data_IF_075772732820
#
_entry.id   IF_075772732820
#
_cell.length_a   1.000
_cell.length_b   1.000
_cell.length_c   1.000
_cell.angle_alpha   90.00
_cell.angle_beta   90.00
_cell.angle_gamma   90.00
#
_symmetry.space_group_name_H-M   'P 1'
#
loop_
_entity.id
_entity.type
_entity.pdbx_description
1 polymer ?
#
# COMPACT_ATOMS: atom_id res chain seq x y z
N UNK A 1 -1.03 -31.40 13.57
CA UNK A 1 -0.04 -29.93 13.90
C UNK A 1 1.41 -30.02 13.22
N UNK A 2 1.56 -29.22 12.12
CA UNK A 2 3.06 -29.33 11.74
C UNK A 2 3.62 -28.16 12.67
N UNK A 3 4.68 -29.01 13.07
CA UNK A 3 6.02 -27.99 13.85
C UNK A 3 6.62 -26.91 12.55
N UNK A 4 6.23 -25.88 13.36
CA UNK A 4 7.18 -24.63 12.40
C UNK A 4 8.51 -24.86 12.77
N UNK A 5 9.08 -25.39 11.34
CA UNK A 5 10.57 -25.39 11.49
C UNK A 5 10.99 -23.80 11.81
N UNK A 6 11.59 -23.82 13.01
CA UNK A 6 12.07 -22.39 13.50
C UNK A 6 13.55 -22.69 12.68
N UNK A 7 13.78 -21.76 11.56
CA UNK A 7 14.98 -21.71 11.29
C UNK A 7 15.21 -19.90 11.36
N UNK A 8 17.22 -19.57 11.67
CA UNK A 8 17.44 -18.38 12.37
C UNK A 8 17.01 -17.56 11.20
N UNK A 9 16.18 -16.42 11.32
CA UNK A 9 16.09 -15.43 10.68
C UNK A 9 14.85 -15.50 9.68
N UNK A 10 14.21 -16.32 9.99
CA UNK A 10 12.64 -17.06 9.33
C UNK A 10 11.73 -16.32 10.57
N UNK A 11 10.61 -15.43 10.07
CA UNK A 11 9.76 -14.75 10.72
C UNK A 11 8.28 -14.93 10.09
N UNK A 12 7.49 -15.67 10.62
CA UNK A 12 6.16 -15.95 10.06
C UNK A 12 5.19 -15.07 10.87
N UNK A 13 4.75 -13.87 10.31
CA UNK A 13 3.97 -12.83 10.41
C UNK A 13 2.36 -13.12 10.15
N UNK A 14 1.51 -13.31 10.99
CA UNK A 14 0.13 -12.80 11.06
C UNK A 14 -0.21 -11.52 10.44
N UNK A 15 -1.79 -11.16 10.50
CA UNK A 15 -2.12 -10.29 10.24
C UNK A 15 -1.58 -9.32 11.84
N UNK A 16 -1.54 -8.42 12.13
CA UNK A 16 -2.10 -7.68 13.52
C UNK A 16 -0.63 -8.17 13.99
N UNK A 17 0.60 -8.48 13.71
CA UNK A 17 1.46 -8.54 14.60
C UNK A 17 2.58 -7.98 14.24
N UNK A 18 3.55 -7.30 15.23
CA UNK A 18 4.49 -7.16 15.18
C UNK A 18 5.97 -7.26 15.36
N UNK A 19 6.79 -7.04 14.43
CA UNK A 19 8.37 -7.26 14.82
C UNK A 19 9.40 -6.32 15.02
N UNK A 20 10.48 -6.39 16.04
CA UNK A 20 11.20 -5.36 15.50
C UNK A 20 12.74 -6.23 15.57
N UNK A 21 13.47 -5.87 14.29
CA UNK A 21 14.28 -6.12 13.88
C UNK A 21 15.38 -5.28 13.91
N UNK A 22 16.62 -5.36 14.96
CA UNK A 22 18.09 -5.20 15.35
C UNK A 22 19.09 -5.39 14.58
N UNK A 23 20.20 -4.61 13.86
CA UNK A 23 21.40 -5.20 13.41
C UNK A 23 22.43 -5.12 14.34
N UNK A 24 22.80 -6.48 14.65
CA UNK A 24 24.02 -6.52 15.45
C UNK A 24 25.30 -5.74 15.20
N UNK A 25 25.52 -4.87 16.11
CA UNK A 25 26.14 -3.80 16.18
C UNK A 25 25.85 -2.29 15.17
N UNK A 26 24.84 -2.33 15.62
CA UNK A 26 23.96 -0.77 14.71
C UNK A 26 23.23 -0.34 16.09
N UNK A 27 23.09 1.24 16.10
CA UNK A 27 21.85 1.80 16.77
C UNK A 27 20.05 1.71 16.00
N UNK A 28 20.56 1.47 14.52
CA UNK A 28 19.38 1.02 13.48
C UNK A 28 18.31 0.04 13.63
N UNK A 29 17.43 0.24 14.15
CA UNK A 29 16.24 -0.32 14.15
C UNK A 29 15.24 -0.61 13.15
N UNK A 30 14.75 -1.88 12.80
CA UNK A 30 13.45 -1.47 11.57
C UNK A 30 12.58 -2.46 12.11
N UNK A 31 11.19 -1.58 12.07
CA UNK A 31 9.96 -1.91 13.02
C UNK A 31 9.22 -2.52 11.52
N UNK A 32 8.55 -4.07 11.69
CA UNK A 32 7.39 -3.94 10.74
C UNK A 32 6.23 -4.59 11.48
N UNK A 33 5.10 -3.57 11.17
CA UNK A 33 3.88 -4.02 11.75
C UNK A 33 2.54 -4.85 10.89
N UNK A 34 2.24 -5.56 10.66
CA UNK A 34 0.84 -6.20 9.57
C UNK A 34 0.07 -6.14 9.86
N UNK A 35 -1.25 -5.77 8.59
CA UNK A 35 -2.74 -5.38 9.06
C UNK A 35 -3.13 -6.39 7.84
N UNK A 36 -4.39 -6.67 8.22
CA UNK A 36 -5.36 -7.81 7.47
C UNK A 36 -5.65 -7.26 6.23
N UNK A 37 -5.72 -8.15 5.14
CA UNK A 37 -5.90 -8.40 3.75
C UNK A 37 -7.02 -8.19 3.57
N UNK A 38 -7.58 -7.75 2.41
CA UNK A 38 -8.94 -8.19 1.48
C UNK A 38 -9.18 -9.15 1.21
N UNK A 39 -8.10 -9.84 0.09
CA UNK A 39 -7.65 -11.06 -0.55
C UNK A 39 -6.32 -11.66 -0.07
N UNK A 40 -5.28 -11.96 -0.87
CA UNK A 40 -4.15 -12.49 0.09
C UNK A 40 -3.61 -12.21 1.11
N UNK A 41 -2.80 -12.35 2.08
CA UNK A 41 -1.51 -12.18 2.98
C UNK A 41 -1.91 -11.02 3.58
N UNK A 42 -0.89 -10.21 3.93
CA UNK A 42 -1.08 -9.10 5.00
C UNK A 42 -0.38 -7.95 4.20
N UNK A 43 -1.05 -7.17 4.38
CA UNK A 43 -0.08 -5.23 4.19
C UNK A 43 0.85 -4.97 5.26
N UNK A 44 2.01 -4.21 4.78
CA UNK A 44 3.08 -3.92 5.71
C UNK A 44 3.17 -2.64 6.04
N UNK A 45 3.16 -2.50 6.93
CA UNK A 45 3.91 -0.82 7.70
C UNK A 45 5.58 -1.60 8.05
N UNK A 46 6.19 -0.58 7.43
CA UNK A 46 8.07 -0.41 7.34
C UNK A 46 8.17 0.71 8.28
N UNK A 47 8.80 0.04 9.41
CA UNK A 47 9.31 1.63 10.11
C UNK A 47 10.96 1.51 10.43
N UNK A 48 11.57 2.98 9.65
CA UNK A 48 12.64 2.84 9.48
C UNK A 48 13.31 4.40 9.75
N UNK A 49 14.53 4.68 10.02
CA UNK A 49 15.06 5.95 10.01
C UNK A 49 13.74 6.96 10.17
N UNK A 50 13.23 6.76 11.03
CA UNK A 50 11.98 7.98 11.13
C UNK A 50 10.79 7.79 10.28
N UNK A 51 10.68 6.98 9.18
CA UNK A 51 10.18 6.86 7.93
C UNK A 51 9.39 5.36 8.04
N UNK A 52 7.99 6.12 7.63
CA UNK A 52 6.62 5.27 7.72
C UNK A 52 6.62 5.05 6.37
N UNK A 53 6.85 3.52 5.63
CA UNK A 53 6.49 2.70 4.76
C UNK A 53 5.68 1.46 4.36
N UNK A 54 4.58 2.20 4.01
CA UNK A 54 3.30 1.21 3.97
C UNK A 54 3.28 0.49 2.54
N UNK A 55 3.00 -0.76 2.71
CA UNK A 55 3.04 -1.56 1.03
C UNK A 55 1.72 -2.20 1.37
N UNK A 56 0.62 -2.15 0.77
CA UNK A 56 -0.37 -2.72 1.14
C UNK A 56 -1.08 -4.20 0.49
N UNK A 57 0.26 -4.79 -0.27
CA UNK A 57 0.03 -6.52 -0.66
C UNK A 57 -1.15 -6.18 -1.49
N UNK A 58 -2.14 -7.55 -1.13
CA UNK A 58 -3.57 -7.31 -1.60
C UNK A 58 -4.56 -6.47 -1.10
N UNK A 59 -4.57 -5.60 0.43
CA UNK A 59 -5.70 -4.70 0.64
C UNK A 59 -5.91 -4.20 -0.10
N UNK A 60 -7.19 -4.20 -0.90
CA UNK A 60 -7.71 -3.29 -1.84
C UNK A 60 -8.92 -3.04 -1.75
N UNK A 61 -9.79 -2.20 -2.03
CA UNK A 61 -11.37 -1.99 -2.53
C UNK A 61 -11.72 -3.33 -3.31
N UNK A 62 -11.69 -4.60 -3.60
CA UNK A 62 -11.64 -5.61 -4.55
C UNK A 62 -12.86 -5.36 -4.71
N UNK A 63 -13.58 -4.35 -5.43
CA UNK A 63 -14.94 -4.80 -5.99
C UNK A 63 -15.02 -4.86 -7.53
N UNK A 64 -16.27 -5.94 -8.49
CA UNK A 64 -16.18 -6.12 -9.36
C UNK A 64 -17.55 -5.40 -9.72
N UNK A 65 -17.14 -4.84 -11.02
CA UNK A 65 -18.78 -5.16 -12.12
C UNK A 65 -19.45 -6.61 -12.23
N UNK A 66 -20.31 -7.35 -11.96
CA UNK A 66 -20.89 -8.17 -12.26
C UNK A 66 -21.17 -9.25 -10.81
N UNK A 67 -20.25 -8.90 -9.48
CA UNK A 67 -20.41 -9.44 -8.82
C UNK A 67 -21.72 -9.01 -7.82
N UNK A 68 -21.95 -9.36 -6.97
CA UNK A 68 -23.24 -9.22 -5.84
C UNK A 68 -23.07 -8.50 -5.09
N UNK A 69 -24.28 -7.70 -5.40
CA UNK A 69 -24.90 -6.46 -4.09
C UNK A 69 -23.66 -6.70 -2.92
N UNK A 70 -24.12 -8.09 -1.98
CA UNK A 70 -23.54 -8.36 -0.66
C UNK A 70 -22.27 -8.43 -0.98
N UNK A 71 -21.72 -9.38 -1.88
CA UNK A 71 -20.16 -9.26 -1.91
C UNK A 71 -19.42 -7.63 -1.83
N UNK A 72 -19.61 -6.62 -3.06
CA UNK A 72 -19.27 -5.76 -3.16
C UNK A 72 -19.46 -4.90 -2.24
N UNK A 73 -20.34 -4.90 -0.92
CA UNK A 73 -20.60 -4.30 -0.16
C UNK A 73 -19.80 -4.94 1.53
N UNK A 74 -19.33 -6.29 1.25
CA UNK A 74 -18.41 -6.63 2.21
C UNK A 74 -17.30 -6.72 1.95
N UNK A 75 -17.35 -6.33 0.82
CA UNK A 75 -15.78 -5.68 0.18
C UNK A 75 -14.89 -4.60 0.94
N UNK A 76 -16.45 -3.28 0.27
CA UNK A 76 -16.38 -2.32 1.10
C UNK A 76 -16.00 -2.11 2.50
N UNK A 77 -16.70 -2.74 3.48
CA UNK A 77 -16.45 -2.54 4.49
C UNK A 77 -15.25 -3.49 5.17
N UNK A 78 -14.92 -4.67 4.93
CA UNK A 78 -13.72 -4.84 5.39
C UNK A 78 -12.59 -4.03 4.89
N UNK A 79 -12.62 -3.50 3.36
CA UNK A 79 -11.28 -2.30 3.14
C UNK A 79 -11.22 -1.11 4.11
N UNK A 80 -12.14 -0.42 4.17
CA UNK A 80 -12.90 0.75 5.32
C UNK A 80 -11.88 0.31 6.79
N UNK A 81 -12.89 -1.00 7.11
CA UNK A 81 -11.91 -1.48 8.50
C UNK A 81 -10.83 -2.01 8.84
N UNK A 82 -9.97 -2.54 7.91
CA UNK A 82 -8.55 -2.99 7.91
C UNK A 82 -7.76 -1.40 7.49
N UNK A 83 -8.16 -0.63 6.75
CA UNK A 83 -7.42 0.56 6.91
C UNK A 83 -7.74 1.86 7.64
N UNK A 84 -8.74 1.79 8.55
CA UNK A 84 -9.52 2.61 8.87
C UNK A 84 -7.65 3.15 10.50
N UNK A 85 -6.96 1.74 10.71
CA UNK A 85 -5.59 2.34 11.58
C UNK A 85 -4.83 3.11 11.10
N UNK A 86 -4.82 3.59 9.22
CA UNK A 86 -3.78 4.19 8.67
C UNK A 86 -4.76 5.68 8.64
N UNK A 87 -6.04 5.71 8.91
CA UNK A 87 -6.22 7.11 8.54
C UNK A 87 -5.50 8.13 9.62
N UNK A 88 -5.00 8.80 8.81
CA UNK A 88 -4.55 10.37 9.45
C UNK A 88 -2.74 10.09 10.03
N UNK A 89 -3.01 8.91 9.72
CA UNK A 89 -0.86 8.29 9.62
C UNK A 89 0.01 9.43 8.16
N UNK A 90 0.61 10.10 8.96
CA UNK A 90 1.94 10.17 8.13
C UNK A 90 2.80 9.21 7.46
N UNK A 91 2.35 8.57 5.90
CA UNK A 91 3.39 7.40 5.24
C UNK A 91 4.46 8.28 4.63
N UNK A 92 5.68 8.21 4.59
CA UNK A 92 6.45 8.48 3.83
C UNK A 92 6.73 7.84 2.10
N UNK A 93 6.06 7.10 2.21
CA UNK A 93 5.79 6.42 1.19
C UNK A 93 4.61 5.23 1.12
N UNK A 94 3.72 5.15 -0.16
CA UNK A 94 2.56 4.04 0.40
C UNK A 94 2.49 3.56 -1.24
N UNK A 95 2.63 1.90 -1.05
CA UNK A 95 2.52 1.11 -2.39
C UNK A 95 1.28 0.94 -2.61
N UNK A 96 -0.13 1.33 -3.60
CA UNK A 96 -0.87 0.83 -3.45
C UNK A 96 -1.85 0.29 -4.66
N UNK A 97 -2.79 -0.52 -4.76
CA UNK A 97 -2.92 -0.71 -6.22
C UNK A 97 -4.00 0.01 -6.56
N UNK A 98 -3.52 0.13 -8.20
CA UNK A 98 -4.79 0.93 -8.98
C UNK A 98 -4.90 -0.23 -10.27
N UNK A 99 -5.67 -1.00 -10.04
CA UNK A 99 -5.64 -2.20 -10.75
C UNK A 99 -6.55 -2.10 -11.88
N UNK A 100 -6.51 -2.09 -13.28
CA UNK A 100 -7.20 -1.87 -14.47
C UNK A 100 -8.35 -2.71 -14.32
N UNK A 101 -8.30 -4.12 -14.55
CA UNK A 101 -8.96 -4.69 -14.35
C UNK A 101 -10.61 -4.64 -13.99
N UNK A 102 -10.66 -3.78 -12.80
CA UNK A 102 -11.26 -3.93 -12.25
C UNK A 102 -12.84 -2.07 -12.49
N UNK A 103 -11.96 -2.38 -14.00
CA UNK A 103 -12.69 -1.43 -14.88
C UNK A 103 -13.27 -0.12 -14.72
N UNK A 104 -14.22 0.52 -14.43
CA UNK A 104 -14.87 2.13 -13.71
C UNK A 104 -14.67 2.16 -12.13
N UNK A 105 -14.16 1.18 -11.88
CA UNK A 105 -13.25 1.36 -10.12
C UNK A 105 -12.30 0.84 -9.83
N UNK A 106 -11.62 0.71 -10.57
CA UNK A 106 -10.09 0.78 -10.60
C UNK A 106 -8.98 1.03 -9.28
N UNK A 107 -9.91 2.44 -9.17
CA UNK A 107 -9.09 3.61 -8.26
C UNK A 107 -9.42 3.78 -6.90
N UNK A 108 -10.89 3.26 -6.96
CA UNK A 108 -11.57 3.28 -5.66
C UNK A 108 -10.59 3.09 -4.38
N UNK A 109 -9.71 2.03 -4.16
CA UNK A 109 -9.09 1.79 -3.08
C UNK A 109 -7.75 2.99 -2.84
N UNK A 110 -7.24 3.18 -4.08
CA UNK A 110 -5.99 4.47 -3.77
C UNK A 110 -6.67 5.32 -3.59
N UNK A 111 -8.34 6.15 -4.20
CA UNK A 111 -7.93 7.01 -3.89
C UNK A 111 -8.93 7.53 -2.66
N UNK A 112 -9.27 6.29 -1.95
CA UNK A 112 -9.88 6.28 -0.99
C UNK A 112 -8.61 6.96 0.26
N UNK A 113 -7.47 5.87 0.08
CA UNK A 113 -5.98 5.87 0.85
C UNK A 113 -5.35 7.34 0.67
N UNK A 114 -5.44 7.72 -0.45
CA UNK A 114 -4.91 8.91 -1.12
C UNK A 114 -6.12 10.04 -0.13
N UNK A 115 -6.87 10.31 0.14
CA UNK A 115 -8.06 11.17 1.30
C UNK A 115 -8.09 10.35 2.23
N UNK A 116 -7.45 9.55 2.77
CA UNK A 116 -7.56 9.50 4.07
C UNK A 116 -6.48 9.15 5.12
N UNK A 117 -5.10 9.06 4.62
CA UNK A 117 -3.61 9.18 4.57
C UNK A 117 -2.99 10.07 4.43
N UNK A 118 -1.97 10.32 5.02
CA UNK A 118 -0.66 11.89 4.60
C UNK A 118 0.01 11.18 4.06
N UNK A 119 0.19 10.95 2.83
CA UNK A 119 0.71 9.94 2.27
C UNK A 119 1.69 11.54 1.45
N UNK A 120 3.44 11.36 1.34
CA UNK A 120 4.27 11.88 0.67
C UNK A 120 4.75 11.29 -0.75
N UNK A 121 5.07 9.82 -1.08
CA UNK A 121 4.73 9.17 -2.38
C UNK A 121 3.85 8.11 -2.49
N UNK A 122 3.31 8.40 -3.14
CA UNK A 122 2.09 7.33 -3.48
C UNK A 122 2.77 6.52 -5.13
N UNK A 123 3.03 5.08 -4.45
CA UNK A 123 3.05 4.33 -5.69
C UNK A 123 2.52 3.57 -6.16
N UNK A 124 1.52 3.53 -7.26
CA UNK A 124 0.90 2.43 -8.04
C UNK A 124 1.10 1.17 -7.67
N UNK A 125 0.62 0.15 -7.98
CA UNK A 125 0.72 -1.19 -8.05
C UNK A 125 -0.30 -1.99 -8.44
N UNK A 126 -0.32 -3.59 -8.78
CA UNK A 126 -1.24 -4.14 -9.22
C UNK A 126 -2.09 -3.64 -10.49
N UNK A 127 -1.31 -3.06 -11.70
CA UNK A 127 -1.54 -2.81 -12.81
C UNK A 127 -0.73 -3.51 -13.91
N UNK A 128 0.11 -4.55 -13.49
CA UNK A 128 0.20 -5.35 -14.68
C UNK A 128 1.08 -5.15 -16.05
N UNK A 129 1.85 -4.11 -15.52
CA UNK A 129 3.11 -3.68 -17.09
C UNK A 129 2.18 -2.46 -17.69
N UNK A 130 0.38 -2.84 -17.68
CA UNK A 130 -0.18 -1.26 -18.06
C UNK A 130 -0.03 -0.10 -17.36
N UNK A 131 1.27 0.53 -17.61
CA UNK A 131 1.94 1.60 -16.51
C UNK A 131 0.85 3.17 -17.64
N UNK A 132 0.03 2.98 -18.38
CA UNK A 132 -1.00 4.02 -19.03
C UNK A 132 -2.23 4.16 -17.84
N UNK A 133 -2.41 3.29 -16.95
CA UNK A 133 -3.19 3.39 -15.86
C UNK A 133 -2.99 4.58 -15.14
N UNK A 134 -1.82 4.78 -14.60
CA UNK A 134 -1.34 6.01 -14.03
C UNK A 134 -1.52 7.87 -14.64
N UNK A 135 -1.26 8.01 -15.96
CA UNK A 135 -1.50 8.75 -16.52
C UNK A 135 -3.10 9.02 -17.10
N UNK A 136 -3.61 8.03 -16.81
CA UNK A 136 -5.30 8.01 -17.36
C UNK A 136 -5.89 8.45 -15.71
N UNK A 137 -5.09 7.73 -14.43
CA UNK A 137 -6.18 8.45 -13.05
C UNK A 137 -5.45 9.51 -12.92
N UNK A 138 -4.65 10.27 -13.20
CA UNK A 138 -3.82 11.78 -13.27
C UNK A 138 -4.75 12.69 -14.16
N UNK A 139 -5.42 12.67 -15.20
CA UNK A 139 -6.23 13.31 -15.51
C UNK A 139 -7.56 13.03 -15.14
N UNK A 140 -7.86 12.23 -13.91
CA UNK A 140 -9.27 12.76 -13.33
C UNK A 140 -9.35 13.80 -12.62
N UNK A 141 -9.75 14.09 -11.72
CA UNK A 141 -9.69 14.89 -11.02
C UNK A 141 -9.13 15.05 -9.90
N UNK A 142 -9.62 14.03 -9.31
CA UNK A 142 -9.08 13.30 -7.69
C UNK A 142 -7.34 12.99 -8.59
N UNK A 143 -6.88 12.50 -9.49
CA UNK A 143 -6.03 12.00 -9.82
C UNK A 143 -4.81 13.83 -9.81
N UNK A 144 -5.92 14.39 -10.04
CA UNK A 144 -5.08 15.83 -10.18
C UNK A 144 -5.06 16.60 -9.12
N UNK A 145 -5.70 16.11 -7.78
CA UNK A 145 -5.65 16.80 -6.32
C UNK A 145 -4.58 16.42 -5.55
N UNK A 146 -3.89 14.88 -6.41
CA UNK A 146 -2.62 14.54 -5.98
C UNK A 146 -1.21 14.00 -6.89
N UNK A 147 -1.50 15.15 -7.52
CA UNK A 147 -0.45 15.11 -8.77
C UNK A 147 0.90 14.49 -8.42
N UNK A 148 1.16 15.77 -7.09
CA UNK A 148 2.45 16.00 -6.46
C UNK A 148 3.04 15.31 -5.72
N UNK A 149 1.89 14.02 -5.45
CA UNK A 149 2.38 12.91 -4.61
C UNK A 149 2.12 11.48 -5.11
N UNK A 150 1.87 10.87 -6.28
CA UNK A 150 1.74 10.02 -7.53
C UNK A 150 3.27 9.72 -8.18
N UNK A 151 3.89 8.72 -7.72
CA UNK A 151 4.74 8.55 -8.56
C UNK A 151 4.48 7.75 -9.89
N UNK A 152 4.87 8.48 -10.73
CA UNK A 152 4.56 7.95 -12.50
C UNK A 152 6.10 6.67 -12.55
N UNK A 153 5.34 5.52 -12.91
CA UNK A 153 6.27 4.72 -12.82
C UNK A 153 6.18 4.62 -14.57
N UNK A 154 7.00 3.57 -15.53
CA UNK A 154 7.17 3.76 -17.24
C UNK A 154 8.07 2.29 -16.93
N UNK A 155 8.48 1.55 -16.02
CA UNK A 155 9.53 0.55 -16.34
C UNK A 155 9.32 -0.25 -14.76
N UNK A 156 9.77 -1.37 -15.43
CA UNK A 156 10.44 -2.69 -14.27
C UNK A 156 11.40 -2.33 -13.43
N UNK A 157 11.64 -2.87 -12.34
CA UNK A 157 13.10 -2.16 -12.04
C UNK A 157 13.32 -0.89 -11.68
N UNK A 158 12.49 0.60 -11.93
CA UNK A 158 12.24 1.75 -11.86
C UNK A 158 13.22 2.29 -10.49
N UNK A 159 13.94 3.18 -10.21
CA UNK A 159 14.85 3.88 -9.26
C UNK A 159 14.37 5.00 -9.17
N UNK A 160 13.41 5.43 -8.34
CA UNK A 160 12.93 6.47 -8.02
C UNK A 160 13.84 6.90 -6.85
N UNK A 161 13.75 8.34 -6.86
CA UNK A 161 14.65 8.94 -5.56
C UNK A 161 13.48 9.91 -5.41
N UNK A 162 13.40 9.75 -3.74
CA UNK A 162 12.89 10.22 -2.79
C UNK A 162 13.39 11.17 -1.64
N UNK A 163 13.66 12.82 -2.17
CA UNK A 163 13.77 13.55 -1.15
C UNK A 163 13.17 13.27 -0.39
N UNK A 164 13.84 14.27 1.14
CA UNK A 164 12.53 14.93 2.22
C UNK A 164 12.18 15.58 2.33
N UNK A 165 12.72 16.69 1.65
CA UNK A 165 11.58 18.08 1.66
C UNK A 165 11.32 17.66 -0.75
N UNK A 166 10.35 17.88 -1.04
CA UNK A 166 9.95 17.43 -2.26
C UNK A 166 10.66 19.27 -2.64
N UNK A 167 11.06 20.23 -2.25
CA UNK A 167 11.72 21.01 -2.75
C UNK A 167 13.53 20.90 -3.11
N UNK A 168 13.72 20.12 -2.47
CA UNK A 168 15.55 19.66 -2.93
C UNK A 168 15.66 18.47 -4.27
N UNK A 169 14.61 19.35 -5.14
CA UNK A 169 14.23 18.39 -6.61
C UNK A 169 14.85 19.64 -7.55
#
# INVERSE_FOLDING_TARGET
MRGRLSLPNLHFMKAEEFLILTSAGSDKSLSVKTFHSTDCGVAFLVETDGKKIYHAGDLNWWVWPGESKQYNHNMTANFKRYTEPLKGMELFAAFLPLDPRQGEWYEKGFSYMMENALIHYAFPMHFWKDYSIIPKYLSTPQGQKYKNQIILLEKEGQVIYCPENKEDK
#
